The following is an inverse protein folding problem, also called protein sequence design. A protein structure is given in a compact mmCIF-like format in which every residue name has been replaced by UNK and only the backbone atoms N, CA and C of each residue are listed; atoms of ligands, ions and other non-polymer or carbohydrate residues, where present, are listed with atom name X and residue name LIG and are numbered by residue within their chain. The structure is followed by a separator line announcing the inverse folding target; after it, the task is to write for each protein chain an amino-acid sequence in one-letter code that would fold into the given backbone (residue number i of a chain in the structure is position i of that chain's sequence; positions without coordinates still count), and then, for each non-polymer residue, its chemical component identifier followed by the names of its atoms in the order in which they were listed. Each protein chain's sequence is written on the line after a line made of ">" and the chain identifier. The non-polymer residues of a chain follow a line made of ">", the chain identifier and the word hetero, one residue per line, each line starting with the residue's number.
data_IF_234246886147
#
_entry.id   IF_234246886147
#
_cell.length_a   1.000
_cell.length_b   1.000
_cell.length_c   1.000
_cell.angle_alpha   90.00
_cell.angle_beta   90.00
_cell.angle_gamma   90.00
#
_symmetry.space_group_name_H-M   'P 1'
#
loop_
_entity.id
_entity.type
_entity.pdbx_description
1 polymer ?
#
# COMPACT_ATOMS: atom_id res chain seq x y z
N UNK A 1 -50.10 -19.73 23.96
CA UNK A 1 -49.34 -20.20 22.63
C UNK A 1 -49.48 -19.43 21.33
N UNK A 2 -48.22 -19.14 21.46
CA UNK A 2 -47.29 -19.27 20.33
C UNK A 2 -47.67 -19.33 18.62
N UNK A 3 -47.60 -18.29 17.74
CA UNK A 3 -46.46 -18.51 17.23
C UNK A 3 -45.83 -17.53 16.40
N UNK A 4 -44.72 -16.94 16.87
CA UNK A 4 -44.00 -15.89 15.83
C UNK A 4 -43.18 -16.65 15.43
N UNK A 5 -43.17 -16.95 14.38
CA UNK A 5 -42.03 -17.47 13.49
C UNK A 5 -42.31 -17.20 12.06
N UNK A 6 -41.40 -16.21 11.50
CA UNK A 6 -40.39 -16.07 10.43
C UNK A 6 -40.19 -14.67 9.94
N UNK A 7 -38.99 -14.15 11.03
CA UNK A 7 -38.16 -12.91 10.48
C UNK A 7 -37.01 -13.66 11.23
N UNK A 8 -36.13 -14.42 10.21
CA UNK A 8 -34.69 -15.16 11.13
C UNK A 8 -33.91 -15.27 9.70
N UNK A 9 -34.44 -14.94 8.69
CA UNK A 9 -33.72 -15.65 7.01
C UNK A 9 -33.18 -14.52 6.39
N UNK A 10 -32.70 -13.57 6.69
CA UNK A 10 -32.56 -12.02 5.83
C UNK A 10 -31.80 -11.64 6.57
N UNK A 11 -30.89 -11.80 7.73
CA UNK A 11 -29.86 -11.01 7.97
C UNK A 11 -28.57 -12.19 8.47
N UNK A 12 -27.99 -13.12 7.48
CA UNK A 12 -26.80 -13.73 7.69
C UNK A 12 -26.25 -13.29 6.45
N UNK A 13 -26.44 -12.17 5.42
CA UNK A 13 -25.78 -12.05 4.49
C UNK A 13 -24.99 -10.30 4.39
N UNK A 14 -24.82 -10.07 5.77
CA UNK A 14 -24.12 -8.86 5.93
C UNK A 14 -22.72 -8.87 6.88
N UNK A 15 -21.98 -9.58 6.69
CA UNK A 15 -21.11 -10.48 7.87
C UNK A 15 -18.96 -10.80 7.09
N UNK A 16 -19.24 -10.47 5.42
CA UNK A 16 -18.20 -10.50 5.05
C UNK A 16 -17.73 -9.45 4.03
N UNK A 17 -17.83 -8.02 4.80
CA UNK A 17 -16.80 -7.10 4.52
C UNK A 17 -16.39 -6.22 5.65
N UNK A 18 -15.00 -5.76 5.02
CA UNK A 18 -14.07 -4.81 6.35
C UNK A 18 -13.23 -6.13 7.45
N UNK A 19 -12.71 -7.15 7.00
CA UNK A 19 -11.63 -7.33 7.97
C UNK A 19 -10.04 -7.48 6.95
N UNK A 20 -10.15 -6.82 6.31
CA UNK A 20 -8.66 -6.25 5.75
C UNK A 20 -8.23 -5.35 6.73
N UNK A 21 -8.16 -5.90 8.04
CA UNK A 21 -7.15 -5.20 9.13
C UNK A 21 -5.60 -5.28 8.27
N UNK A 22 -4.98 -3.90 8.29
CA UNK A 22 -3.80 -3.68 8.29
C UNK A 22 -3.23 -5.03 9.14
N UNK A 23 -2.44 -5.61 7.97
CA UNK A 23 -1.48 -6.80 8.44
C UNK A 23 -0.04 -5.87 8.86
N UNK A 24 -0.34 -5.46 10.19
CA UNK A 24 0.61 -4.10 11.23
C UNK A 24 1.51 -5.33 11.34
N UNK A 25 2.45 -5.06 11.03
CA UNK A 25 3.66 -6.13 11.20
C UNK A 25 3.93 -5.80 12.49
N UNK A 26 4.60 -6.77 13.07
CA UNK A 26 4.84 -6.31 14.68
C UNK A 26 6.34 -4.88 14.51
N UNK A 27 6.02 -4.77 16.01
CA UNK A 27 6.67 -3.44 15.47
C UNK A 27 7.97 -3.76 15.37
N UNK A 28 9.21 -4.69 16.08
CA UNK A 28 9.80 -5.44 15.43
C UNK A 28 10.90 -5.30 14.20
N UNK A 29 9.28 -6.03 13.41
CA UNK A 29 9.70 -5.89 12.31
C UNK A 29 10.18 -4.01 11.25
N UNK A 30 9.25 -3.40 11.93
CA UNK A 30 9.28 -2.08 11.46
C UNK A 30 10.34 -1.34 11.27
N UNK A 31 11.14 -1.73 13.13
CA UNK A 31 12.37 -1.00 13.42
C UNK A 31 12.98 -1.32 12.92
N UNK A 32 13.29 -2.87 12.43
CA UNK A 32 14.29 -3.40 11.72
C UNK A 32 14.92 -2.69 10.40
N UNK A 33 13.32 -3.09 10.11
CA UNK A 33 13.42 -2.14 8.38
C UNK A 33 13.94 -0.59 8.52
N UNK A 34 13.33 -0.05 9.07
CA UNK A 34 13.59 1.80 9.73
C UNK A 34 15.35 1.62 10.07
N UNK A 35 15.89 0.69 10.32
CA UNK A 35 17.24 0.95 10.94
C UNK A 35 18.00 0.62 9.50
N UNK A 36 17.49 -0.67 9.35
CA UNK A 36 18.53 -1.05 7.83
C UNK A 36 18.44 0.44 6.98
N UNK A 37 17.17 0.92 6.61
CA UNK A 37 17.00 2.06 5.52
C UNK A 37 17.73 3.34 5.96
N UNK A 38 17.82 3.53 7.38
CA UNK A 38 18.50 4.83 7.84
C UNK A 38 19.90 4.32 7.71
N UNK A 39 20.32 3.20 7.55
CA UNK A 39 22.35 3.07 7.57
C UNK A 39 21.98 2.99 6.31
N UNK A 40 21.27 2.50 4.65
CA UNK A 40 21.75 2.96 3.72
C UNK A 40 21.57 3.94 3.04
N UNK A 41 21.04 4.97 4.12
CA UNK A 41 20.39 6.91 3.56
C UNK A 41 21.89 7.61 4.04
N UNK A 42 22.31 7.38 4.79
CA UNK A 42 23.51 7.90 6.13
C UNK A 42 24.88 7.57 5.17
N UNK A 43 24.91 6.06 4.91
CA UNK A 43 26.43 5.76 4.07
C UNK A 43 26.68 5.99 2.63
N UNK A 44 25.69 5.44 1.77
CA UNK A 44 25.75 5.82 0.36
C UNK A 44 24.39 5.77 0.08
N UNK A 45 24.06 6.65 -0.40
CA UNK A 45 22.30 6.27 -1.71
C UNK A 45 22.76 5.54 -2.68
N UNK A 46 23.93 4.59 -3.20
CA UNK A 46 24.15 3.91 -3.81
C UNK A 46 23.54 2.53 -3.25
N UNK A 47 22.91 2.52 -4.44
CA UNK A 47 21.96 1.16 -4.32
C UNK A 47 22.69 -0.85 -4.73
N UNK A 48 23.99 -0.03 -4.36
CA UNK A 48 25.18 -1.06 -4.27
C UNK A 48 25.82 -1.46 -3.53
N UNK A 49 25.27 -0.06 -2.10
CA UNK A 49 26.30 -0.51 -0.91
C UNK A 49 25.12 -1.80 0.06
N UNK A 50 26.21 -2.38 0.88
CA UNK A 50 25.79 -3.40 1.03
C UNK A 50 24.46 -3.36 2.62
N UNK A 51 24.42 -2.36 3.15
CA UNK A 51 22.97 -1.75 3.66
C UNK A 51 22.05 -1.56 2.77
N UNK A 52 22.25 -0.93 2.03
CA UNK A 52 20.77 -0.57 0.66
C UNK A 52 20.77 -2.44 0.28
N UNK A 53 21.53 -2.93 0.30
CA UNK A 53 21.12 -4.21 -0.41
C UNK A 53 20.58 -5.13 0.38
N UNK A 54 20.75 -5.12 1.64
CA UNK A 54 20.17 -5.98 3.19
C UNK A 54 19.09 -5.05 2.93
N UNK A 55 18.46 -3.59 3.30
CA UNK A 55 17.34 -3.09 3.33
C UNK A 55 16.54 -3.46 2.43
N UNK A 56 17.19 -3.33 0.88
CA UNK A 56 16.17 -3.73 -0.04
C UNK A 56 15.57 -5.32 0.04
N UNK A 57 16.65 -6.65 0.07
CA UNK A 57 16.36 -8.14 0.55
C UNK A 57 15.37 -8.24 1.72
N UNK A 58 15.62 -7.30 2.90
CA UNK A 58 14.89 -7.69 3.88
C UNK A 58 13.25 -7.13 3.60
N UNK A 59 13.07 -5.95 2.70
CA UNK A 59 11.70 -5.26 2.72
C UNK A 59 11.43 -6.24 1.93
N UNK A 60 11.77 -6.78 1.19
CA UNK A 60 11.10 -7.98 0.01
C UNK A 60 10.96 -9.40 0.28
N UNK A 61 11.56 -10.00 1.44
CA UNK A 61 11.20 -10.76 2.40
C UNK A 61 9.94 -10.43 3.30
N UNK A 62 9.61 -9.28 3.60
CA UNK A 62 8.35 -8.81 4.70
C UNK A 62 7.13 -8.63 3.74
N UNK A 63 7.31 -8.47 2.34
CA UNK A 63 6.09 -8.19 1.64
C UNK A 63 5.06 -9.47 1.64
N UNK A 64 3.73 -9.43 2.00
CA UNK A 64 3.27 -10.74 1.31
C UNK A 64 3.05 -10.74 -0.03
N UNK A 65 2.73 -11.64 -0.70
CA UNK A 65 2.48 -12.07 -2.31
C UNK A 65 1.13 -11.44 -2.52
N UNK A 66 0.10 -11.31 -1.86
CA UNK A 66 -1.14 -10.62 -1.95
C UNK A 66 -0.66 -8.75 -2.13
N UNK A 67 0.64 -8.42 -1.12
CA UNK A 67 0.45 -7.01 -1.45
C UNK A 67 1.71 -6.94 -2.60
N UNK A 68 2.47 -7.63 -2.92
CA UNK A 68 3.80 -7.43 -3.99
C UNK A 68 2.61 -7.85 -5.62
N UNK A 69 1.58 -8.42 -5.72
CA UNK A 69 0.72 -8.47 -6.75
C UNK A 69 -0.20 -7.34 -6.69
N UNK A 70 -0.67 -6.50 -5.99
CA UNK A 70 -1.41 -4.79 -5.50
C UNK A 70 -0.22 -4.02 -6.34
N UNK A 71 1.20 -4.26 -5.61
CA UNK A 71 2.63 -3.28 -6.24
C UNK A 71 2.42 -3.26 -7.48
N UNK A 72 2.82 -4.22 -7.88
CA UNK A 72 2.55 -4.73 -9.53
C UNK A 72 1.97 -4.55 -10.58
N UNK A 73 0.46 -4.79 -10.19
CA UNK A 73 -0.45 -3.59 -10.48
C UNK A 73 -0.43 -2.20 -10.80
N UNK A 74 0.03 -1.44 -9.38
CA UNK A 74 -0.04 -0.13 -9.48
C UNK A 74 1.54 0.40 -10.43
N UNK A 75 2.23 -0.34 -10.37
CA UNK A 75 3.69 0.02 -11.20
C UNK A 75 3.12 0.21 -12.77
N UNK A 76 2.53 -0.98 -13.16
CA UNK A 76 1.55 -0.84 -14.55
C UNK A 76 0.71 -0.07 -14.57
N UNK A 77 -0.04 0.42 -13.79
CA UNK A 77 -1.19 1.61 -13.98
C UNK A 77 -0.56 2.63 -13.55
N UNK A 78 0.52 2.96 -12.59
CA UNK A 78 1.50 4.47 -12.98
C UNK A 78 2.05 4.67 -14.14
N UNK A 79 2.65 3.63 -14.94
CA UNK A 79 3.32 3.63 -15.94
C UNK A 79 2.31 4.38 -17.66
N UNK A 80 1.65 3.46 -17.25
CA UNK A 80 0.09 3.90 -18.26
C UNK A 80 -0.40 5.54 -17.71
N UNK A 81 -0.51 5.56 -16.82
CA UNK A 81 -0.53 6.66 -16.57
C UNK A 81 0.06 7.81 -16.84
N UNK A 82 1.24 7.68 -16.86
CA UNK A 82 2.60 8.63 -16.88
C UNK A 82 2.95 8.90 -18.59
N UNK A 83 2.72 7.99 -19.16
CA UNK A 83 3.43 7.72 -20.85
C UNK A 83 2.18 7.71 -21.18
N UNK A 84 1.02 7.12 -20.70
CA UNK A 84 -0.57 7.45 -21.84
C UNK A 84 -1.22 8.80 -21.93
N UNK A 85 -2.84 8.92 -22.62
CA UNK A 85 -3.06 10.43 -23.14
C UNK A 85 -3.53 10.72 -21.41
N UNK A 86 -3.36 12.27 -21.67
CA UNK A 86 -3.77 12.85 -20.36
C UNK A 86 -5.49 12.28 -19.91
N UNK A 87 -5.31 12.06 -18.94
CA UNK A 87 -6.80 11.83 -18.50
C UNK A 87 -7.61 12.89 -18.38
N UNK A 88 -9.30 12.86 -18.05
CA UNK A 88 -9.88 13.95 -18.00
C UNK A 88 -10.14 13.68 -16.68
N UNK A 89 -9.48 14.85 -16.31
CA UNK A 89 -10.23 15.52 -14.58
C UNK A 89 -11.60 15.69 -14.48
N UNK A 90 -12.38 15.54 -13.15
CA UNK A 90 -13.51 15.89 -12.87
C UNK A 90 -13.24 17.52 -12.22
N UNK A 91 -14.36 17.80 -11.61
CA UNK A 91 -14.69 19.08 -11.01
C UNK A 91 -14.15 19.15 -10.07
N UNK A 92 -13.95 18.27 -8.97
CA UNK A 92 -13.45 17.99 -7.98
C UNK A 92 -11.83 17.94 -8.42
N UNK A 93 -11.61 17.89 -8.94
CA UNK A 93 -10.04 17.22 -9.04
C UNK A 93 -9.22 15.72 -9.54
N UNK A 94 -10.59 14.98 -9.31
CA UNK A 94 -10.42 13.55 -9.34
C UNK A 94 -10.48 13.16 -10.78
N UNK A 95 -9.81 11.98 -10.85
CA UNK A 95 -9.36 11.69 -12.18
C UNK A 95 -10.86 10.35 -12.68
N UNK A 96 -11.25 10.98 -13.92
CA UNK A 96 -13.06 10.09 -14.07
C UNK A 96 -12.27 8.58 -14.37
N UNK A 97 -13.47 7.78 -13.80
CA UNK A 97 -13.33 6.44 -13.20
C UNK A 97 -12.81 5.66 -14.96
N UNK A 98 -12.23 4.71 -14.99
CA UNK A 98 -11.36 3.64 -16.14
C UNK A 98 -10.27 4.33 -16.42
N UNK A 99 -9.76 5.58 -16.27
CA UNK A 99 -9.03 5.85 -16.46
C UNK A 99 -7.39 5.36 -15.48
N UNK A 100 -6.18 4.88 -16.45
CA UNK A 100 -4.75 4.27 -15.63
C UNK A 100 -4.52 5.28 -14.42
N UNK A 101 -4.99 6.74 -14.49
CA UNK A 101 -4.50 7.74 -13.25
C UNK A 101 -5.03 7.00 -12.26
N UNK A 102 -6.74 6.90 -11.79
CA UNK A 102 -7.93 6.73 -11.34
C UNK A 102 -7.32 5.30 -11.07
N UNK A 103 -6.91 4.54 -11.70
CA UNK A 103 -6.93 2.88 -11.42
C UNK A 103 -5.63 2.98 -10.46
N UNK A 104 -4.31 3.90 -10.96
CA UNK A 104 -3.74 3.85 -10.09
C UNK A 104 -3.54 4.13 -8.51
N UNK A 105 -4.54 5.21 -8.25
CA UNK A 105 -5.18 5.78 -7.22
C UNK A 105 -6.01 5.00 -6.53
N UNK A 106 -6.51 4.01 -6.77
CA UNK A 106 -7.36 2.99 -6.54
C UNK A 106 -6.67 2.00 -5.75
N UNK A 107 -5.47 1.99 -6.57
CA UNK A 107 -4.26 0.61 -6.04
C UNK A 107 -3.65 1.30 -4.86
N UNK A 108 -3.19 2.62 -5.37
CA UNK A 108 -2.58 3.47 -4.20
C UNK A 108 -3.25 3.33 -2.80
N UNK A 109 -4.43 3.80 -2.58
CA UNK A 109 -5.16 3.92 -1.65
C UNK A 109 -5.53 2.27 -1.33
N UNK A 110 -5.92 0.84 -2.02
CA UNK A 110 -5.52 -0.28 -1.20
C UNK A 110 -4.33 -0.78 -0.69
N UNK A 111 -2.88 -0.48 -1.24
CA UNK A 111 -2.07 -0.63 -0.54
C UNK A 111 -1.68 -0.42 0.55
N UNK A 112 -2.49 1.12 0.70
CA UNK A 112 -2.08 1.64 2.56
C UNK A 112 -3.14 1.75 3.08
N UNK A 113 -4.26 0.73 2.82
CA UNK A 113 -5.07 0.19 3.41
C UNK A 113 -4.13 -1.34 4.24
N UNK A 114 -3.85 -1.68 3.47
CA UNK A 114 -2.68 -3.01 3.48
C UNK A 114 -1.53 -2.32 4.34
N UNK A 115 -1.31 -1.29 4.94
CA UNK A 115 -0.41 -0.26 5.58
C UNK A 115 1.24 -0.33 4.81
N UNK A 116 0.98 -0.17 3.51
CA UNK A 116 2.12 0.25 2.90
C UNK A 116 2.02 1.33 1.83
N UNK A 117 3.28 2.69 2.46
CA UNK A 117 3.11 3.95 2.42
C UNK A 117 4.34 3.86 0.97
N UNK A 118 4.17 4.63 0.02
CA UNK A 118 4.94 5.51 -0.65
C UNK A 118 6.36 5.92 -0.77
N UNK A 119 7.24 5.79 0.00
CA UNK A 119 8.34 6.76 0.82
C UNK A 119 7.95 7.05 2.54
N UNK A 120 8.43 7.46 3.19
CA UNK A 120 7.81 7.82 4.38
C UNK A 120 8.05 9.78 3.99
N UNK A 121 6.88 10.29 4.83
CA UNK A 121 7.44 11.78 4.62
C UNK A 121 9.02 12.72 5.33
N UNK A 122 9.43 11.55 5.79
CA UNK A 122 10.96 11.91 6.65
C UNK A 122 12.06 11.07 5.70
N UNK A 123 11.44 10.63 4.37
CA UNK A 123 12.48 9.85 3.78
C UNK A 123 12.70 10.77 2.15
N UNK A 124 14.16 10.53 1.90
CA UNK A 124 14.71 11.49 1.44
C UNK A 124 14.29 11.27 -0.09
N UNK A 125 13.99 12.31 -0.72
CA UNK A 125 12.91 11.60 -2.31
C UNK A 125 13.68 11.45 -3.51
N UNK A 126 14.80 10.98 -3.25
CA UNK A 126 15.55 9.83 -4.68
C UNK A 126 15.40 8.41 -4.19
N UNK A 127 14.80 7.86 -2.76
CA UNK A 127 14.82 6.87 -2.51
C UNK A 127 13.09 5.79 -2.64
N UNK A 128 12.46 6.87 -3.56
CA UNK A 128 10.86 6.54 -3.02
C UNK A 128 10.48 5.29 -4.06
N UNK A 129 9.70 4.12 -2.53
CA UNK A 129 9.29 2.75 -3.04
C UNK A 129 8.32 2.83 -2.05
N UNK A 130 8.10 1.28 -2.03
CA UNK A 130 6.73 0.87 -1.31
C UNK A 130 7.38 0.69 0.11
N UNK A 131 6.83 1.01 1.48
CA UNK A 131 7.80 0.77 2.65
C UNK A 131 6.83 0.34 3.75
N UNK A 132 7.00 0.29 4.84
CA UNK A 132 5.64 -0.27 5.61
C UNK A 132 5.29 0.90 6.27
N UNK A 133 4.20 1.82 6.34
CA UNK A 133 3.36 2.71 6.81
C UNK A 133 4.56 2.97 8.36
N UNK A 134 4.62 4.04 8.98
CA UNK A 134 4.35 4.33 10.40
C UNK A 134 3.20 4.20 10.99
N UNK A 135 3.15 4.46 12.52
CA UNK A 135 1.85 4.36 12.89
C UNK A 135 1.19 5.99 12.59
N UNK A 136 -0.08 5.98 12.59
CA UNK A 136 -0.79 6.78 11.92
C UNK A 136 -0.65 7.19 10.42
N UNK A 137 0.26 6.94 9.90
CA UNK A 137 0.79 7.46 8.49
C UNK A 137 -1.06 6.45 7.37
N UNK A 138 -1.51 5.62 7.83
CA UNK A 138 -2.24 4.75 7.40
C UNK A 138 -3.72 4.84 7.69
N UNK A 139 -4.07 5.90 8.38
CA UNK A 139 -5.50 6.40 9.12
C UNK A 139 -6.36 7.76 8.08
#
# INVERSE_FOLDING_TARGET
>A
MILIRSLAAYLLMAGCLAAAHAETYPPEVSRNIDKLQSQCARKSNDPKAPACIEYKATLARTIPSAVQALMQQEEVANDKCRNGPAPKLLPDGQYAPGSACAQREQLMKTLHQHGWCWGHTDMDSYLPGWVICHPGEWQ
#
